data_IF_094616257481
#
_entry.id   IF_094616257481
#
_cell.length_a   1.000
_cell.length_b   1.000
_cell.length_c   1.000
_cell.angle_alpha   90.00
_cell.angle_beta   90.00
_cell.angle_gamma   90.00
#
_symmetry.space_group_name_H-M   'P 1'
#
loop_
_entity.id
_entity.type
_entity.pdbx_description
1 polymer ?
#
# COMPACT_ATOMS: atom_id res chain seq x y z
N UNK A 1 -11.64 -14.16 -1.47
CA UNK A 1 -10.96 -12.51 -1.97
C UNK A 1 -11.36 -12.12 -2.85
N UNK A 2 -12.09 -11.30 -3.28
CA UNK A 2 -12.04 -10.35 -5.02
C UNK A 2 -10.79 -9.18 -4.83
N UNK A 3 -9.92 -9.39 -5.23
CA UNK A 3 -8.89 -8.09 -5.19
C UNK A 3 -9.28 -6.98 -6.35
N UNK A 4 -10.38 -7.07 -6.66
CA UNK A 4 -10.30 -6.16 -8.03
C UNK A 4 -11.62 -4.88 -8.05
N UNK A 5 -11.73 -4.35 -6.79
CA UNK A 5 -12.74 -3.44 -6.24
C UNK A 5 -14.17 -3.53 -6.49
N UNK A 6 -14.52 -4.36 -7.18
CA UNK A 6 -15.65 -4.86 -7.80
C UNK A 6 -17.03 -4.63 -6.84
N UNK A 7 -17.75 -4.08 -7.06
CA UNK A 7 -19.25 -4.51 -5.88
C UNK A 7 -20.12 -3.77 -6.12
N UNK A 8 -21.44 -4.26 -5.48
CA UNK A 8 -22.54 -3.83 -5.86
C UNK A 8 -23.03 -2.71 -5.39
N UNK A 9 -22.26 -1.72 -5.04
CA UNK A 9 -22.84 -0.56 -4.05
C UNK A 9 -22.54 0.98 -4.84
N UNK A 10 -21.95 0.75 -6.50
CA UNK A 10 -21.66 1.90 -7.00
C UNK A 10 -21.07 1.53 -8.12
N UNK A 11 -20.31 2.56 -8.82
CA UNK A 11 -19.80 2.22 -10.09
C UNK A 11 -18.36 2.13 -9.69
N UNK A 12 -18.02 0.68 -10.73
CA UNK A 12 -16.82 0.19 -10.31
C UNK A 12 -15.26 0.81 -11.02
N UNK A 13 -14.93 0.96 -10.29
CA UNK A 13 -13.28 1.57 -10.34
C UNK A 13 -12.75 0.76 -11.76
N UNK A 14 -12.39 1.44 -12.59
CA UNK A 14 -11.72 0.95 -13.85
C UNK A 14 -10.36 1.32 -13.76
N UNK A 15 -8.90 0.44 -14.54
CA UNK A 15 -8.03 0.49 -14.84
C UNK A 15 -7.98 1.67 -15.61
N UNK A 16 -6.80 2.77 -15.30
CA UNK A 16 -6.77 4.27 -16.50
C UNK A 16 -5.78 4.02 -17.51
N UNK A 17 -5.18 2.45 -17.62
CA UNK A 17 -4.39 2.26 -18.81
C UNK A 17 -4.96 1.43 -19.18
N UNK A 18 -6.00 0.70 -19.15
CA UNK A 18 -7.23 -0.03 -19.87
C UNK A 18 -8.84 -0.40 -19.29
N UNK A 19 -9.64 0.56 -19.31
CA UNK A 19 -10.71 0.32 -18.24
C UNK A 19 -11.59 -0.87 -19.05
N UNK A 20 -11.48 -1.32 -19.95
CA UNK A 20 -12.00 -3.00 -20.26
C UNK A 20 -11.57 -3.72 -18.33
N UNK A 21 -10.48 -3.28 -17.94
CA UNK A 21 -9.80 -3.97 -16.43
C UNK A 21 -9.91 -3.41 -15.40
N UNK A 22 -9.55 -4.60 -14.16
CA UNK A 22 -9.76 -4.26 -12.94
C UNK A 22 -8.18 -3.52 -12.47
N UNK A 23 -8.55 -2.29 -11.65
CA UNK A 23 -7.68 -1.65 -11.15
C UNK A 23 -6.64 -2.37 -10.04
N UNK A 24 -7.73 -3.70 -9.63
CA UNK A 24 -6.78 -4.48 -8.52
C UNK A 24 -7.84 -4.08 -7.00
N UNK A 25 -7.61 -4.65 -6.26
CA UNK A 25 -8.23 -4.31 -4.99
C UNK A 25 -7.07 -4.36 -3.44
N UNK A 26 -8.16 -4.02 -2.40
CA UNK A 26 -9.16 -3.49 -2.40
C UNK A 26 -8.96 -1.94 -2.24
N UNK A 27 -7.55 -1.07 -2.57
CA UNK A 27 -7.17 -0.17 -2.49
C UNK A 27 -7.38 0.41 -3.71
N UNK A 28 -8.28 -0.44 -5.35
CA UNK A 28 -7.89 -0.24 -6.29
C UNK A 28 -8.44 1.86 -6.76
N UNK A 29 -9.67 2.07 -6.53
CA UNK A 29 -9.98 3.56 -6.68
C UNK A 29 -8.62 4.19 -6.38
N UNK A 30 -8.16 3.92 -4.90
CA UNK A 30 -6.91 5.06 -4.71
C UNK A 30 -6.07 5.25 -5.27
N UNK A 31 -5.19 3.75 -6.17
CA UNK A 31 -4.51 3.37 -7.14
C UNK A 31 -5.18 4.62 -8.48
N UNK A 32 -5.94 4.03 -9.09
CA UNK A 32 -6.92 4.60 -9.81
C UNK A 32 -6.55 6.20 -10.24
N UNK A 33 -7.14 6.79 -9.04
CA UNK A 33 -6.99 8.06 -8.64
C UNK A 33 -5.56 8.76 -9.14
N UNK A 34 -4.48 8.33 -7.97
CA UNK A 34 -3.30 8.38 -8.45
C UNK A 34 -2.48 8.18 -9.55
N UNK A 35 -3.02 6.77 -10.90
CA UNK A 35 -2.59 6.80 -12.13
C UNK A 35 -3.02 7.92 -13.29
N UNK A 36 -4.28 8.22 -13.10
CA UNK A 36 -5.20 9.13 -13.33
C UNK A 36 -4.88 10.20 -13.30
N UNK A 37 -3.71 10.91 -12.36
CA UNK A 37 -3.72 12.18 -12.11
C UNK A 37 -4.89 12.80 -11.43
N UNK A 38 -5.69 12.23 -10.82
CA UNK A 38 -6.39 13.05 -10.07
C UNK A 38 -6.53 13.90 -9.00
N UNK A 39 -5.59 13.10 -8.43
CA UNK A 39 -4.72 13.37 -6.83
C UNK A 39 -3.11 12.96 -6.79
N UNK A 40 -2.05 13.80 -6.15
CA UNK A 40 -0.94 13.50 -6.10
C UNK A 40 -0.37 12.16 -5.76
N UNK A 41 -1.17 12.21 -4.60
CA UNK A 41 -1.23 10.64 -3.16
C UNK A 41 -2.28 10.54 -2.86
N UNK A 42 -2.00 9.18 -2.66
CA UNK A 42 -3.61 8.52 -1.93
C UNK A 42 -3.18 7.83 -0.64
N UNK A 43 -4.25 7.78 0.07
CA UNK A 43 -3.86 6.47 1.27
C UNK A 43 -4.82 5.18 1.21
N UNK A 44 -4.47 3.82 1.33
CA UNK A 44 -5.14 2.91 1.44
C UNK A 44 -4.71 1.76 2.31
N UNK A 45 -5.03 0.46 2.71
CA UNK A 45 -4.77 -0.24 3.85
C UNK A 45 -4.33 -1.89 2.73
N UNK A 46 -3.36 -2.34 3.15
CA UNK A 46 -3.09 -3.28 2.73
C UNK A 46 -2.75 -4.74 4.21
N UNK A 47 -3.68 -5.68 3.85
CA UNK A 47 -4.22 -7.21 4.97
C UNK A 47 -3.44 -8.43 4.06
N UNK A 48 -3.32 -8.31 2.54
CA UNK A 48 -3.14 -9.49 2.06
C UNK A 48 -2.57 -8.62 0.67
N UNK A 49 -1.63 -7.73 0.47
CA UNK A 49 -1.72 -7.36 -0.87
C UNK A 49 -2.53 -6.02 -1.12
N UNK A 50 -3.90 -5.63 -0.30
CA UNK A 50 -4.31 -4.40 -0.72
C UNK A 50 -3.85 -3.17 -1.20
N UNK A 51 -2.53 -2.56 -0.69
CA UNK A 51 -1.78 -1.64 -1.71
C UNK A 51 -1.36 -2.46 -2.80
N UNK A 52 -0.70 -2.92 -2.55
CA UNK A 52 0.79 -3.96 -3.72
C UNK A 52 0.26 -4.25 -4.88
N UNK A 53 -1.47 -4.88 -5.00
CA UNK A 53 -1.80 -5.39 -5.42
C UNK A 53 -2.72 -4.04 -6.67
N UNK A 54 -3.10 -2.79 -6.10
CA UNK A 54 -3.61 -2.16 -7.00
C UNK A 54 -2.68 -1.37 -7.51
N UNK A 55 -1.53 -1.28 -6.71
CA UNK A 55 -0.35 -0.50 -7.20
C UNK A 55 0.46 -1.10 -8.49
N UNK A 56 0.23 -2.16 -8.34
CA UNK A 56 0.87 -2.78 -9.83
C UNK A 56 0.22 -2.75 -10.43
N UNK A 57 -0.91 -3.41 -10.54
CA UNK A 57 -2.89 -3.09 -11.90
C UNK A 57 -2.24 -1.83 -12.13
N UNK A 58 -2.06 -0.21 -11.42
CA UNK A 58 -1.96 1.01 -12.18
C UNK A 58 -1.00 1.44 -12.25
N UNK A 59 0.26 0.56 -12.08
CA UNK A 59 1.62 1.15 -12.76
C UNK A 59 2.15 1.96 -11.93
N UNK A 60 1.80 2.38 -10.23
CA UNK A 60 2.15 3.25 -9.55
C UNK A 60 3.01 2.71 -8.38
N UNK A 61 3.66 3.38 -7.49
CA UNK A 61 4.25 2.95 -6.38
C UNK A 61 3.65 2.91 -4.90
N UNK A 62 4.05 2.12 -4.34
CA UNK A 62 3.46 1.91 -2.36
C UNK A 62 4.45 0.95 -1.60
N UNK A 63 4.26 1.12 -0.50
CA UNK A 63 4.81 0.02 0.29
C UNK A 63 3.93 -0.20 1.58
N UNK A 64 3.89 -1.32 1.98
CA UNK A 64 3.04 -1.89 2.63
C UNK A 64 4.15 -1.95 4.37
N UNK A 65 3.95 -0.80 4.86
CA UNK A 65 5.14 -0.53 6.16
C UNK A 65 4.89 -1.97 7.24
N UNK A 66 5.79 -1.70 7.60
CA UNK A 66 6.03 -2.56 9.41
C UNK A 66 4.37 -2.76 10.21
N UNK A 67 3.81 -4.12 10.35
CA UNK A 67 2.84 -3.38 11.53
C UNK A 67 2.87 -2.99 12.44
N UNK A 68 1.80 -1.67 12.85
CA UNK A 68 2.03 -0.91 13.99
C UNK A 68 3.23 0.16 13.35
N UNK A 69 3.48 0.53 12.65
CA UNK A 69 4.50 1.37 12.14
C UNK A 69 3.63 3.06 11.74
N UNK A 70 2.58 2.79 11.18
CA UNK A 70 1.33 3.76 11.15
C UNK A 70 -0.15 3.13 12.12
N UNK A 71 -0.52 3.95 12.65
CA UNK A 71 -1.82 3.67 13.60
C UNK A 71 -2.52 3.04 13.08
N UNK A 72 -3.54 2.04 13.22
CA UNK A 72 -4.60 1.51 13.14
C UNK A 72 -5.61 2.10 13.55
N UNK A 73 -5.87 3.22 14.33
CA UNK A 73 -6.91 3.62 14.98
C UNK A 73 -7.58 4.30 14.49
N UNK A 74 -8.96 3.79 13.89
CA UNK A 74 -9.93 4.41 13.14
C UNK A 74 -10.94 5.60 14.06
N UNK A 75 -10.87 6.14 15.15
CA UNK A 75 -11.95 7.05 15.62
C UNK A 75 -13.11 6.79 16.10
N UNK A 76 -13.35 5.32 16.17
CA UNK A 76 -14.42 4.29 16.17
C UNK A 76 -14.31 4.08 17.99
N UNK A 77 -15.21 4.48 18.95
CA UNK A 77 -14.60 3.93 20.45
C UNK A 77 -15.09 3.09 20.61
N UNK A 78 -15.10 1.66 19.68
CA UNK A 78 -15.33 0.05 19.62
C UNK A 78 -13.83 -0.61 20.16
N UNK A 79 -13.72 -1.87 19.84
CA UNK A 79 -12.47 -2.73 20.14
C UNK A 79 -12.15 -2.58 18.79
N UNK A 80 -10.99 -2.62 18.73
CA UNK A 80 -10.13 -2.48 17.24
C UNK A 80 -10.66 -3.70 16.18
N UNK A 81 -11.07 -3.88 15.44
CA UNK A 81 -11.36 -4.89 14.28
C UNK A 81 -10.17 -5.78 14.47
N UNK A 82 -10.18 -6.98 14.76
CA UNK A 82 -9.10 -7.56 14.96
C UNK A 82 -8.21 -8.15 13.69
N UNK A 83 -8.44 -7.27 12.61
CA UNK A 83 -7.43 -7.78 11.20
C UNK A 83 -6.26 -7.16 11.86
N UNK A 84 -5.28 -7.77 12.25
CA UNK A 84 -3.93 -7.57 12.40
C UNK A 84 -2.91 -7.72 11.57
N UNK A 85 -3.22 -7.90 10.26
CA UNK A 85 -2.81 -8.05 9.59
C UNK A 85 -2.89 -6.86 8.51
N UNK A 86 -3.34 -6.19 8.55
CA UNK A 86 -3.81 -5.03 7.77
C UNK A 86 -2.83 -3.78 8.57
N UNK A 87 -2.47 -3.21 7.33
CA UNK A 87 -1.23 -1.96 7.48
C UNK A 87 -1.55 -0.47 6.69
N UNK A 88 -2.21 0.32 7.14
CA UNK A 88 -2.38 1.59 6.52
C UNK A 88 -0.52 1.98 5.84
N UNK A 89 -0.85 2.57 4.54
CA UNK A 89 0.09 3.02 3.68
C UNK A 89 -0.24 3.86 2.30
N UNK A 90 0.82 4.42 1.87
CA UNK A 90 1.18 5.41 0.82
C UNK A 90 0.81 5.00 -0.44
N UNK A 91 -0.03 5.47 -1.63
CA UNK A 91 -0.49 4.89 -3.15
C UNK A 91 0.22 6.58 -3.27
N UNK A 92 1.66 6.22 -4.63
CA UNK A 92 2.09 7.48 -5.01
C UNK A 92 2.69 7.41 -6.29
N UNK A 93 3.27 8.18 -7.34
CA UNK A 93 3.85 7.42 -8.25
C UNK A 93 5.35 7.85 -8.46
N UNK A 94 5.78 8.02 -7.48
CA UNK A 94 7.48 8.07 -7.00
C UNK A 94 7.42 7.45 -5.82
N UNK A 95 8.87 6.95 -5.77
CA UNK A 95 9.25 6.72 -4.62
C UNK A 95 9.55 7.41 -2.88
N UNK A 96 9.90 8.86 -3.61
CA UNK A 96 10.04 9.88 -2.96
C UNK A 96 8.57 10.68 -1.98
N UNK A 97 7.90 10.50 -3.17
CA UNK A 97 6.43 11.11 -2.75
C UNK A 97 5.81 9.76 -1.49
N UNK A 98 6.03 8.49 -1.98
CA UNK A 98 5.49 7.65 -0.66
C UNK A 98 6.46 7.69 0.59
N UNK A 99 8.13 8.14 0.66
CA UNK A 99 8.53 8.55 1.73
C UNK A 99 8.28 9.55 2.43
N UNK A 100 7.83 10.78 1.68
CA UNK A 100 7.43 11.65 2.26
C UNK A 100 5.88 11.81 3.23
N UNK A 101 4.81 10.57 2.51
CA UNK A 101 3.61 10.45 2.63
C UNK A 101 3.80 9.60 4.15
N UNK A 102 4.48 8.64 3.70
CA UNK A 102 5.23 7.72 5.02
C UNK A 102 5.60 8.41 6.21
N UNK A 103 6.50 9.48 5.81
CA UNK A 103 7.20 9.88 7.21
C UNK A 103 5.98 10.95 8.18
N UNK A 104 5.06 11.48 7.11
CA UNK A 104 4.15 12.43 7.92
C UNK A 104 3.19 11.10 8.28
N UNK A 105 2.57 9.65 8.09
CA UNK A 105 1.55 8.81 8.25
C UNK A 105 2.24 7.88 9.80
N UNK A 106 3.82 7.83 9.97
CA UNK A 106 4.39 6.78 10.77
C UNK A 106 4.45 7.65 11.90
N UNK A 107 4.31 6.80 13.12
CA UNK A 107 4.50 7.47 14.66
C UNK A 107 3.64 6.45 15.57
N UNK A 108 4.17 6.28 16.92
CA UNK A 108 3.76 6.34 18.19
C UNK A 108 2.10 6.51 18.23
N UNK A 109 1.17 6.19 18.42
CA UNK A 109 -0.13 6.45 18.69
C UNK A 109 -0.56 5.88 20.07
N UNK A 110 -0.91 6.02 21.23
CA UNK A 110 -1.27 5.71 22.51
C UNK A 110 -2.43 4.90 22.15
N UNK A 111 -3.34 5.61 21.23
CA UNK A 111 -4.68 5.00 21.10
C UNK A 111 -4.52 3.57 19.86
N UNK A 112 -3.57 3.01 19.51
CA UNK A 112 -3.34 1.82 19.06
C UNK A 112 -2.45 0.89 19.94
N UNK A 113 -2.98 -0.15 20.66
CA UNK A 113 -2.17 -0.75 21.15
C UNK A 113 -1.05 -1.54 20.37
N UNK A 114 -0.97 -1.72 19.28
CA UNK A 114 0.10 -2.27 18.25
C UNK A 114 0.86 -1.49 17.88
N UNK A 115 0.34 -0.04 17.57
CA UNK A 115 1.41 0.92 17.58
C UNK A 115 3.35 0.31 17.66
N UNK A 116 3.87 0.61 17.08
CA UNK A 116 5.39 0.83 17.24
C UNK A 116 5.98 1.83 18.10
N UNK A 117 6.11 1.87 19.66
CA UNK A 117 6.84 2.74 20.84
C UNK A 117 7.77 3.25 20.22
N UNK A 118 8.32 2.97 18.96
CA UNK A 118 9.79 3.88 18.34
C UNK A 118 9.76 5.02 17.35
N UNK A 119 10.29 5.92 17.93
CA UNK A 119 10.44 6.95 16.40
C UNK A 119 10.82 6.46 15.23
N UNK A 120 10.09 6.45 14.30
CA UNK A 120 10.25 6.47 12.87
C UNK A 120 11.46 6.36 12.50
N UNK A 121 12.19 5.98 11.48
CA UNK A 121 13.62 5.57 11.00
C UNK A 121 12.99 7.63 9.92
N UNK A 122 14.50 8.17 9.31
CA UNK A 122 13.57 8.81 8.30
C UNK A 122 13.96 8.27 6.77
N UNK A 123 12.51 7.85 6.59
CA UNK A 123 12.57 7.48 5.05
C UNK A 123 12.87 8.69 4.24
N UNK A 124 13.03 9.64 3.99
CA UNK A 124 13.27 10.40 2.96
C UNK A 124 14.63 10.63 2.99
N UNK A 125 15.21 10.59 4.03
CA UNK A 125 16.93 10.35 3.69
C UNK A 125 17.75 8.92 3.46
N UNK A 126 16.23 8.39 3.47
CA UNK A 126 16.56 6.68 2.92
C UNK A 126 16.82 6.76 1.43
N UNK A 127 16.03 7.45 0.99
CA UNK A 127 15.54 7.05 -0.52
C UNK A 127 16.78 7.67 -0.78
N UNK A 128 17.91 8.72 -0.48
CA UNK A 128 19.09 9.11 -0.87
C UNK A 128 20.03 8.42 -0.68
N UNK A 129 20.16 6.92 -0.19
CA UNK A 129 20.99 6.10 0.01
C UNK A 129 21.22 4.98 -1.49
N UNK A 130 22.33 4.97 -1.74
CA UNK A 130 22.73 3.42 -2.91
C UNK A 130 22.64 2.31 -2.34
N UNK A 131 22.78 1.75 -3.30
CA UNK A 131 22.49 0.41 -3.00
C UNK A 131 23.50 -0.73 -2.85
N UNK A 132 24.89 -0.59 -2.71
CA UNK A 132 26.25 -0.82 -2.45
C UNK A 132 26.12 -1.77 -1.46
N UNK A 133 26.59 -2.98 -1.55
CA UNK A 133 26.67 -3.57 -0.77
C UNK A 133 25.38 -4.43 -0.22
N UNK A 134 24.24 -4.26 -0.75
CA UNK A 134 22.82 -4.52 -0.53
C UNK A 134 22.84 -5.99 -1.26
N UNK A 135 22.46 -7.26 -0.70
CA UNK A 135 21.75 -8.73 -0.91
C UNK A 135 21.06 -8.64 -1.02
N UNK A 136 20.11 -9.21 -2.46
CA UNK A 136 18.93 -9.47 -3.01
C UNK A 136 18.70 -11.33 -2.98
N UNK A 137 17.69 -11.75 -2.53
CA UNK A 137 17.05 -13.24 -2.37
C UNK A 137 16.02 -12.97 -3.30
N UNK A 138 16.42 -13.20 -4.83
CA UNK A 138 15.95 -13.98 -5.91
C UNK A 138 14.83 -15.21 -6.02
N UNK A 139 13.51 -14.82 -6.54
CA UNK A 139 13.14 -16.09 -6.62
C UNK A 139 11.48 -16.19 -8.16
N UNK A 140 11.80 -16.82 -9.40
CA UNK A 140 10.55 -16.76 -9.93
C UNK A 140 8.94 -16.71 -9.27
N UNK A 141 8.88 -17.92 -8.24
CA UNK A 141 7.41 -18.23 -8.48
C UNK A 141 7.29 -18.65 -6.78
N UNK A 142 8.74 -17.72 -5.59
CA UNK A 142 8.33 -18.88 -4.38
C UNK A 142 8.32 -20.65 -4.23
N UNK A 143 8.55 -20.90 -5.54
CA UNK A 143 8.24 -22.23 -5.53
C UNK A 143 6.81 -23.18 -5.73
N UNK A 144 5.95 -21.78 -5.36
CA UNK A 144 4.30 -22.60 -5.13
C UNK A 144 3.77 -21.45 -6.18
N UNK A 145 3.98 -20.32 -6.38
CA UNK A 145 2.94 -19.41 -6.79
C UNK A 145 3.11 -19.43 -8.66
N UNK A 146 2.08 -19.76 -8.99
CA UNK A 146 1.76 -19.47 -10.81
C UNK A 146 1.92 -17.83 -10.87
N UNK A 147 3.06 -17.70 -11.64
CA UNK A 147 3.64 -16.59 -12.38
C UNK A 147 3.45 -16.81 -14.06
N UNK A 148 3.04 -15.68 -14.51
CA UNK A 148 2.31 -15.40 -15.69
C UNK A 148 3.96 -15.08 -16.78
N UNK A 149 4.23 -15.91 -17.88
CA UNK A 149 5.29 -15.52 -18.54
C UNK A 149 6.02 -14.10 -18.99
N UNK A 150 4.64 -13.22 -18.80
CA UNK A 150 5.05 -11.42 -19.20
C UNK A 150 5.26 -11.23 -17.71
N UNK A 151 5.40 -11.62 -16.86
CA UNK A 151 5.53 -11.19 -15.52
C UNK A 151 6.83 -11.55 -14.91
#
# INVERSE_FOLDING_TARGET
>A
MVGTCENSLGVLGRNPWNTDRTPGGSSGGAAAAVAAGLCPVATGSDGGGSLRIPANFCGIYTIKPTQGRVSCYTGLGGPPLPNIFSQPGPLTRTVGDAAILLQAMAGFDRRDQASIRRTPPDFVAATERGIDGLRIGWTPDFGFAPVWPEV
#
